data_IF_152834375015
#
_entry.id   IF_152834375015
#
_cell.length_a   1.000
_cell.length_b   1.000
_cell.length_c   1.000
_cell.angle_alpha   90.00
_cell.angle_beta   90.00
_cell.angle_gamma   90.00
#
_symmetry.space_group_name_H-M   'P 1'
#
loop_
_entity.id
_entity.type
_entity.pdbx_description
1 polymer ?
#
# COMPACT_ATOMS: atom_id res chain seq x y z
N UNK A 1 -7.60 12.50 19.97
CA UNK A 1 -6.25 11.92 19.24
C UNK A 1 -5.13 12.01 19.85
N UNK A 2 -4.32 11.62 20.71
CA UNK A 2 -3.21 12.09 21.52
C UNK A 2 -2.26 12.41 20.58
N UNK A 3 -2.21 11.28 19.16
CA UNK A 3 -1.07 11.51 18.31
C UNK A 3 -0.25 12.37 18.05
N UNK A 4 -0.84 13.58 18.08
CA UNK A 4 0.25 14.92 17.71
C UNK A 4 1.40 15.29 19.16
N UNK A 5 0.81 14.90 20.06
CA UNK A 5 1.24 14.64 21.32
C UNK A 5 2.98 13.53 21.53
N UNK A 6 2.14 12.28 21.14
CA UNK A 6 3.21 11.24 20.83
C UNK A 6 3.86 11.56 19.60
N UNK A 7 3.79 12.20 18.38
CA UNK A 7 4.87 13.10 17.60
C UNK A 7 6.17 13.89 18.09
N UNK A 8 5.48 15.25 18.82
CA UNK A 8 5.84 16.13 19.80
C UNK A 8 6.91 15.01 20.86
N UNK A 9 6.80 13.70 21.16
CA UNK A 9 7.65 13.34 22.23
C UNK A 9 8.62 12.51 21.90
N UNK A 10 8.40 12.17 20.59
CA UNK A 10 9.46 11.16 19.90
C UNK A 10 10.94 11.96 19.68
N UNK A 11 11.70 10.85 19.94
CA UNK A 11 13.38 11.48 20.02
C UNK A 11 13.75 11.14 18.09
N UNK A 12 12.71 10.03 17.48
CA UNK A 12 13.14 9.53 16.63
C UNK A 12 11.93 9.16 15.70
N UNK A 13 11.81 8.59 14.87
CA UNK A 13 10.61 7.95 14.00
C UNK A 13 11.22 7.02 12.90
N UNK A 14 10.52 5.50 13.19
CA UNK A 14 10.44 4.50 12.33
C UNK A 14 9.56 4.11 11.39
N UNK A 15 8.99 4.65 10.33
CA UNK A 15 7.77 4.51 9.56
C UNK A 15 8.26 3.42 8.31
N UNK A 16 6.65 2.94 8.20
CA UNK A 16 7.00 2.18 6.83
C UNK A 16 6.30 2.90 5.87
N UNK A 17 6.92 2.64 4.28
CA UNK A 17 7.12 3.33 3.56
C UNK A 17 5.51 3.34 2.73
N UNK A 18 3.88 2.36 3.50
CA UNK A 18 3.17 2.87 2.54
C UNK A 18 2.04 3.79 2.92
N UNK A 19 2.16 4.63 4.05
CA UNK A 19 1.65 5.72 4.79
C UNK A 19 2.82 6.81 4.06
N UNK A 20 1.83 7.54 3.30
CA UNK A 20 2.45 9.05 2.36
C UNK A 20 2.09 9.88 3.99
N UNK A 21 0.71 10.33 4.32
CA UNK A 21 0.67 10.93 6.08
C UNK A 21 1.52 10.73 6.72
N UNK A 22 1.68 9.25 7.50
CA UNK A 22 2.68 9.00 8.27
C UNK A 22 4.31 9.79 8.03
N UNK A 23 4.55 9.54 6.59
CA UNK A 23 6.21 10.26 6.33
C UNK A 23 6.01 11.18 6.58
N UNK A 24 4.54 12.17 5.86
CA UNK A 24 4.60 13.47 6.13
C UNK A 24 4.33 14.32 7.40
N UNK A 25 4.14 13.60 8.00
CA UNK A 25 4.01 14.11 9.30
C UNK A 25 5.04 13.78 10.78
N UNK A 26 6.11 12.71 10.73
CA UNK A 26 7.12 12.49 10.94
C UNK A 26 8.20 13.34 10.52
N UNK A 27 8.28 13.84 8.79
CA UNK A 27 9.25 14.66 8.44
C UNK A 27 8.81 16.42 8.99
N UNK A 28 7.53 16.23 9.24
CA UNK A 28 7.22 17.47 9.58
C UNK A 28 7.89 17.81 11.43
N UNK A 29 8.03 17.20 12.00
CA UNK A 29 8.96 17.31 13.33
C UNK A 29 10.25 17.49 13.27
N UNK A 30 11.13 17.23 11.84
CA UNK A 30 12.31 17.67 12.34
C UNK A 30 13.54 17.02 12.84
N UNK A 31 12.46 15.61 13.54
CA UNK A 31 13.24 14.81 14.26
C UNK A 31 13.98 13.16 12.94
N UNK A 32 14.89 12.61 13.58
CA UNK A 32 15.62 11.87 13.01
C UNK A 32 14.29 10.94 12.59
N UNK A 33 14.37 10.64 11.21
CA UNK A 33 13.08 9.68 10.34
C UNK A 33 13.84 8.09 9.50
N UNK A 34 13.44 7.06 10.07
CA UNK A 34 14.09 5.91 9.14
C UNK A 34 12.83 5.14 8.38
N UNK A 35 13.14 5.11 7.23
CA UNK A 35 11.90 4.72 6.46
C UNK A 35 12.44 3.34 6.23
N UNK A 36 11.20 2.22 6.36
CA UNK A 36 11.47 0.85 5.95
C UNK A 36 10.13 0.52 4.93
N UNK A 37 10.53 -0.64 4.43
CA UNK A 37 9.86 -1.24 2.78
C UNK A 37 8.85 -2.75 4.10
N UNK A 38 7.68 -2.37 4.29
CA UNK A 38 7.21 -3.64 4.69
C UNK A 38 7.19 -4.78 3.62
N UNK A 39 7.55 -5.88 4.41
CA UNK A 39 7.49 -7.18 3.30
C UNK A 39 6.08 -7.66 3.12
N UNK A 40 5.34 -7.70 1.77
CA UNK A 40 3.62 -8.10 1.31
C UNK A 40 4.18 -9.33 1.29
N UNK A 41 3.02 -9.94 1.94
CA UNK A 41 2.56 -11.70 1.64
C UNK A 41 2.40 -11.47 0.41
N UNK A 42 2.44 -12.98 -0.50
CA UNK A 42 2.73 -13.18 -1.37
C UNK A 42 1.04 -13.34 -2.10
N UNK A 43 0.65 -13.09 -0.84
CA UNK A 43 -0.95 -13.48 -1.43
C UNK A 43 -1.74 -11.92 -1.37
N UNK A 44 -1.16 -10.88 -0.53
CA UNK A 44 -1.60 -9.43 -1.30
C UNK A 44 -1.20 -8.63 -2.73
N UNK A 45 0.51 -9.39 -2.97
CA UNK A 45 1.07 -9.02 -4.06
C UNK A 45 0.20 -9.39 -4.98
N UNK A 46 -0.27 -10.90 -4.65
CA UNK A 46 -1.01 -11.54 -6.21
C UNK A 46 -2.40 -10.91 -6.27
N UNK A 47 -3.38 -10.44 -5.07
CA UNK A 47 -4.38 -9.42 -5.47
C UNK A 47 -3.99 -7.92 -5.96
N UNK A 48 -2.89 -7.66 -6.03
CA UNK A 48 -3.22 -6.34 -6.24
C UNK A 48 -2.00 -6.38 -7.66
N UNK A 49 -1.56 -7.45 -7.85
CA UNK A 49 -0.81 -7.33 -9.19
C UNK A 49 -1.53 -8.64 -10.16
N UNK A 50 -2.55 -9.22 -9.87
CA UNK A 50 -3.74 -9.95 -10.65
C UNK A 50 -4.30 -9.43 -12.30
N UNK A 51 -4.59 -10.11 -12.82
CA UNK A 51 -5.11 -9.78 -14.03
C UNK A 51 -6.38 -8.44 -14.06
N UNK A 52 -6.68 -8.48 -12.97
CA UNK A 52 -7.63 -6.72 -12.60
C UNK A 52 -6.99 -5.54 -12.76
N UNK A 53 -5.86 -5.67 -12.11
CA UNK A 53 -4.55 -4.54 -12.05
C UNK A 53 -4.09 -4.05 -13.26
N UNK A 54 -3.64 -5.34 -14.28
CA UNK A 54 -3.52 -5.35 -15.66
C UNK A 54 -4.40 -4.67 -16.34
N UNK A 55 -5.80 -5.34 -15.77
CA UNK A 55 -6.87 -4.94 -16.73
C UNK A 55 -7.27 -3.22 -16.62
N UNK A 56 -7.00 -3.32 -15.58
CA UNK A 56 -7.33 -1.17 -15.15
C UNK A 56 -6.01 -0.39 -15.88
N UNK A 57 -5.05 -1.15 -16.16
CA UNK A 57 -4.15 -0.44 -16.44
C UNK A 57 -4.25 -0.13 -18.17
N UNK A 58 -4.60 -1.34 -18.74
CA UNK A 58 -5.04 -1.21 -19.96
C UNK A 58 -6.41 -0.50 -20.45
N UNK A 59 -7.29 -1.03 -19.75
CA UNK A 59 -8.79 0.08 -19.71
C UNK A 59 -8.71 1.41 -19.45
N UNK A 60 -7.59 1.96 -18.71
CA UNK A 60 -7.69 3.09 -17.83
C UNK A 60 -6.84 4.12 -18.81
N UNK A 61 -8.30 4.95 -19.66
CA UNK A 61 -7.06 6.13 -20.58
C UNK A 61 -6.30 7.00 -19.64
N UNK A 62 -5.25 7.16 -19.59
CA UNK A 62 -4.86 8.00 -18.81
C UNK A 62 -4.98 9.43 -18.65
N UNK A 63 -4.92 10.17 -20.02
CA UNK A 63 -5.63 11.41 -20.36
C UNK A 63 -7.14 12.08 -19.19
N UNK A 64 -8.40 10.85 -19.50
CA UNK A 64 -9.40 11.27 -19.02
C UNK A 64 -8.98 11.02 -17.30
N UNK A 65 -8.21 10.32 -16.99
CA UNK A 65 -7.70 10.06 -15.72
C UNK A 65 -7.12 11.35 -14.97
N UNK A 66 -6.41 11.61 -15.23
CA UNK A 66 -5.55 12.86 -15.32
C UNK A 66 -6.23 14.46 -15.29
N UNK A 67 -7.30 14.42 -16.84
CA UNK A 67 -8.20 15.18 -16.92
C UNK A 67 -9.34 15.47 -14.96
N UNK A 68 -9.26 14.21 -14.55
CA UNK A 68 -10.44 14.02 -13.63
C UNK A 68 -9.80 14.47 -12.30
N UNK A 69 -8.26 13.66 -12.48
CA UNK A 69 -7.31 14.09 -11.06
C UNK A 69 -7.40 16.02 -11.27
N UNK A 70 -6.72 16.69 -12.29
CA UNK A 70 -6.50 18.01 -12.75
C UNK A 70 -8.43 18.38 -12.31
N UNK A 71 -8.83 18.28 -12.40
CA UNK A 71 -10.55 18.92 -12.19
C UNK A 71 -10.69 18.37 -10.70
N UNK A 72 -9.83 18.14 -9.78
CA UNK A 72 -10.38 17.64 -8.48
C UNK A 72 -11.06 16.69 -8.31
N UNK A 73 -11.74 15.89 -8.96
CA UNK A 73 -12.69 14.71 -9.33
C UNK A 73 -12.88 13.35 -8.64
N UNK A 74 -11.13 13.35 -9.02
CA UNK A 74 -10.58 11.59 -8.10
C UNK A 74 -9.00 12.52 -7.75
N UNK A 75 -8.60 12.03 -6.57
CA UNK A 75 -7.31 12.08 -5.91
C UNK A 75 -6.42 10.80 -6.24
N UNK A 76 -5.10 11.17 -6.95
CA UNK A 76 -4.33 10.79 -8.01
C UNK A 76 -4.02 9.44 -6.98
N UNK A 77 -3.48 8.50 -7.65
CA UNK A 77 -2.92 7.56 -6.84
C UNK A 77 -1.59 8.01 -6.06
N UNK A 78 -1.54 7.36 -4.96
CA UNK A 78 0.04 8.13 -4.12
C UNK A 78 0.77 6.87 -4.68
N UNK A 79 1.62 7.77 -4.51
CA UNK A 79 3.14 6.85 -4.95
C UNK A 79 3.61 7.04 -3.74
N UNK A 80 3.65 6.38 -2.82
CA UNK A 80 4.52 6.29 -1.33
C UNK A 80 5.86 6.20 -1.53
N UNK A 81 6.48 5.42 -2.60
CA UNK A 81 7.81 5.08 -2.84
C UNK A 81 8.33 6.57 -3.67
N UNK A 82 7.80 7.29 -4.42
CA UNK A 82 8.50 8.69 -4.79
C UNK A 82 8.06 9.74 -3.51
N UNK A 83 7.40 9.41 -2.83
CA UNK A 83 7.47 10.31 -1.41
C UNK A 83 8.32 9.74 -0.69
N UNK A 84 8.87 8.48 -0.43
CA UNK A 84 10.17 8.09 0.21
C UNK A 84 11.88 8.29 -0.49
N UNK A 85 11.63 8.25 -1.48
CA UNK A 85 12.77 8.08 -2.51
C UNK A 85 13.32 10.43 -2.69
N UNK A 86 11.83 10.91 -2.55
CA UNK A 86 12.10 12.37 -1.89
C UNK A 86 12.63 12.95 -0.79
N UNK A 87 11.98 12.79 0.47
CA UNK A 87 12.34 12.55 1.17
C UNK A 87 14.07 12.26 1.56
N UNK A 88 14.87 10.85 0.96
CA UNK A 88 15.56 10.54 1.56
C UNK A 88 16.50 11.65 0.81
N UNK A 89 16.08 11.69 -0.72
CA UNK A 89 17.09 12.74 -1.52
C UNK A 89 17.33 14.12 -0.67
N UNK A 90 16.24 14.68 -0.13
CA UNK A 90 16.08 16.07 0.41
C UNK A 90 17.22 15.65 1.85
N UNK A 91 17.56 14.44 2.84
CA UNK A 91 18.04 14.24 3.70
C UNK A 91 17.22 14.68 4.51
N UNK A 92 15.71 14.41 4.77
CA UNK A 92 14.73 14.72 5.65
C UNK A 92 14.53 12.90 5.75
N UNK A 93 15.33 11.85 5.62
CA UNK A 93 14.53 11.24 6.45
C UNK A 93 16.25 10.07 5.34
N UNK A 94 16.32 8.64 5.95
CA UNK A 94 16.94 7.50 5.70
C UNK A 94 16.47 6.74 5.75
N UNK A 95 17.23 5.28 5.09
CA UNK A 95 16.45 4.22 4.98
C UNK A 95 16.89 3.27 6.50
N UNK A 96 16.26 2.65 7.07
CA UNK A 96 16.68 1.90 8.13
C UNK A 96 17.39 0.69 7.40
N UNK A 97 18.79 0.69 7.52
CA UNK A 97 19.18 -0.51 6.85
C UNK A 97 19.73 -1.39 8.11
N UNK A 98 18.91 -2.62 8.60
CA UNK A 98 18.75 -3.28 8.88
C UNK A 98 17.41 -3.89 9.64
N UNK A 99 16.49 -4.89 9.02
CA UNK A 99 15.92 -6.10 9.88
C UNK A 99 15.86 -7.31 8.92
N UNK A 100 16.95 -7.84 9.00
CA UNK A 100 17.01 -9.11 8.26
C UNK A 100 15.41 -9.80 8.41
N UNK A 101 14.90 -10.41 7.26
CA UNK A 101 13.54 -11.45 7.59
C UNK A 101 13.03 -12.45 8.46
N UNK A 102 13.31 -11.82 10.14
CA UNK A 102 12.11 -12.25 11.00
C UNK A 102 11.09 -12.41 10.56
N UNK A 103 10.45 -13.08 9.10
CA UNK A 103 9.09 -13.53 9.24
C UNK A 103 9.58 -15.16 10.19
N UNK A 104 9.36 -15.05 11.42
CA UNK A 104 9.04 -16.19 12.15
C UNK A 104 7.85 -16.79 11.25
N UNK A 105 8.03 -17.96 10.90
CA UNK A 105 6.90 -18.35 10.77
C UNK A 105 5.78 -18.76 11.46
N UNK A 106 5.23 -17.32 11.90
CA UNK A 106 3.78 -16.84 12.58
C UNK A 106 2.74 -18.21 11.80
N UNK A 107 2.61 -19.74 12.15
CA UNK A 107 1.81 -20.34 11.58
C UNK A 107 0.52 -19.58 11.75
N UNK A 108 -0.44 -19.29 10.63
CA UNK A 108 -1.42 -17.94 10.91
C UNK A 108 -2.67 -18.36 11.94
N UNK A 109 -2.98 -18.34 12.66
CA UNK A 109 -3.87 -18.49 14.13
C UNK A 109 -4.86 -19.20 13.45
N UNK A 110 -5.98 -19.52 14.43
CA UNK A 110 -7.07 -20.36 14.04
C UNK A 110 -8.18 -19.25 13.13
N UNK A 111 -7.72 -17.43 13.53
CA UNK A 111 -8.78 -16.93 13.32
C UNK A 111 -8.60 -16.10 12.19
N UNK A 112 -7.03 -15.85 12.13
CA UNK A 112 -6.09 -15.89 10.35
C UNK A 112 -6.74 -16.88 9.57
N UNK A 113 -6.53 -18.10 9.71
CA UNK A 113 -7.17 -19.11 8.83
C UNK A 113 -8.75 -18.52 8.52
N UNK A 114 -9.79 -18.31 9.43
CA UNK A 114 -10.93 -18.06 8.85
C UNK A 114 -10.87 -17.12 8.06
N UNK A 115 -10.25 -15.73 8.50
CA UNK A 115 -10.64 -14.53 7.58
C UNK A 115 -10.02 -14.90 6.45
N UNK A 116 -8.66 -15.73 6.62
CA UNK A 116 -8.35 -15.97 4.60
C UNK A 116 -9.14 -16.52 4.26
N UNK A 117 -9.90 -17.67 4.39
CA UNK A 117 -11.01 -18.73 3.77
C UNK A 117 -11.70 -17.71 3.51
N UNK A 118 -12.25 -16.99 4.39
CA UNK A 118 -13.29 -15.55 4.08
C UNK A 118 -13.01 -14.69 2.48
N UNK A 119 -12.08 -14.37 2.54
CA UNK A 119 -11.18 -13.88 1.57
C UNK A 119 -11.33 -14.62 0.42
N UNK A 120 -10.89 -15.94 0.47
CA UNK A 120 -10.81 -16.93 -0.59
C UNK A 120 -11.58 -17.14 -1.67
N UNK A 121 -13.04 -17.34 -0.52
CA UNK A 121 -14.47 -17.15 -1.07
C UNK A 121 -14.84 -16.09 -1.85
N UNK A 122 -14.96 -15.05 -1.14
CA UNK A 122 -15.26 -13.74 -1.63
C UNK A 122 -14.58 -13.75 -3.50
N UNK A 123 -13.31 -13.96 -3.25
CA UNK A 123 -12.36 -13.46 -4.41
C UNK A 123 -12.84 -14.52 -5.35
N UNK A 124 -13.18 -16.09 -4.96
CA UNK A 124 -13.62 -17.01 -5.71
C UNK A 124 -14.99 -16.51 -6.38
N UNK A 125 -16.26 -16.46 -6.00
CA UNK A 125 -16.90 -15.60 -6.52
C UNK A 125 -16.91 -14.37 -7.80
N UNK A 126 -16.43 -13.49 -7.01
CA UNK A 126 -15.90 -12.26 -8.09
C UNK A 126 -15.08 -12.28 -9.18
N UNK A 127 -14.40 -13.47 -9.29
CA UNK A 127 -13.42 -14.24 -10.19
C UNK A 127 -14.57 -15.08 -10.97
N UNK A 128 -15.29 -15.91 -10.75
CA UNK A 128 -15.86 -16.79 -11.53
C UNK A 128 -17.57 -16.06 -12.28
N UNK A 129 -17.71 -14.91 -11.17
CA UNK A 129 -18.57 -13.69 -12.19
C UNK A 129 -18.24 -13.38 -13.32
N UNK A 130 -17.17 -12.65 -13.14
CA UNK A 130 -16.43 -12.16 -13.94
C UNK A 130 -15.98 -13.17 -15.75
N UNK A 131 -15.80 -14.24 -15.02
CA UNK A 131 -14.96 -15.20 -16.10
C UNK A 131 -16.92 -15.94 -16.89
N UNK A 132 -17.76 -16.03 -16.04
CA UNK A 132 -18.87 -16.51 -16.47
C UNK A 132 -19.93 -14.96 -17.82
N UNK A 133 -19.79 -13.88 -17.30
CA UNK A 133 -20.12 -12.72 -18.15
C UNK A 133 -19.21 -12.84 -19.11
N UNK A 134 -18.32 -13.23 -19.54
CA UNK A 134 -17.44 -13.01 -20.89
C UNK A 134 -17.39 -14.31 -21.79
N UNK A 135 -18.30 -15.77 -21.11
CA UNK A 135 -18.47 -16.90 -22.03
C UNK A 135 -20.03 -16.71 -22.74
N UNK A 136 -20.79 -15.58 -22.13
CA UNK A 136 -22.22 -14.96 -23.06
C UNK A 136 -22.51 -13.99 -23.85
N UNK A 137 -21.17 -13.77 -24.51
CA UNK A 137 -21.19 -12.61 -25.47
C UNK A 137 -20.62 -13.25 -27.05
N UNK A 138 -20.45 -14.46 -27.42
CA UNK A 138 -20.14 -15.31 -27.97
C UNK A 138 -21.09 -16.29 -28.34
#
# INVERSE_FOLDING_TARGET
NPYPAFLALADEFVVTTDSVSMMAEAADTLRPLRLFVPSRSTWWVAWNEGSLAQLRQRLGSNSRREASVRAGRRVPPRRPQRVAEALIRAGAATWLHEFVQQTTSLQPDHETLVIMRRVERVVWEATSFANAKEGSRE
#
